data_IF_601150774103
#
_entry.id   IF_601150774103
#
_cell.length_a   1.000
_cell.length_b   1.000
_cell.length_c   1.000
_cell.angle_alpha   90.00
_cell.angle_beta   90.00
_cell.angle_gamma   90.00
#
_symmetry.space_group_name_H-M   'P 1'
#
loop_
_entity.id
_entity.type
_entity.pdbx_description
1 polymer ?
#
# COMPACT_ATOMS: atom_id res chain seq x y z
N UNK A 1 -35.96 15.73 -10.85
CA UNK A 1 -34.68 15.59 -10.98
C UNK A 1 -35.02 14.08 -9.78
N UNK A 2 -34.58 13.05 -10.25
CA UNK A 2 -34.00 11.69 -9.49
C UNK A 2 -32.78 11.92 -8.78
N UNK A 3 -32.34 12.30 -7.84
CA UNK A 3 -31.26 11.81 -6.79
C UNK A 3 -31.29 10.28 -7.39
N UNK A 4 -30.31 9.82 -8.08
CA UNK A 4 -29.88 8.24 -8.08
C UNK A 4 -29.11 8.45 -7.04
N UNK A 5 -29.40 7.92 -5.68
CA UNK A 5 -29.40 7.42 -4.33
C UNK A 5 -28.65 5.77 -4.95
N UNK A 6 -27.40 5.90 -5.21
CA UNK A 6 -25.93 5.11 -5.57
C UNK A 6 -26.51 4.20 -4.09
N UNK A 7 -27.36 2.87 -4.45
CA UNK A 7 -27.34 2.03 -3.05
C UNK A 7 -25.60 1.50 -2.99
N UNK A 8 -24.94 2.67 -1.81
CA UNK A 8 -24.05 2.24 -1.44
C UNK A 8 -23.86 0.56 -1.01
N UNK A 9 -23.42 -0.02 -1.91
CA UNK A 9 -23.73 -2.08 -1.15
C UNK A 9 -22.80 -2.24 -0.29
N UNK A 10 -23.24 -2.71 0.69
CA UNK A 10 -22.40 -3.16 2.26
C UNK A 10 -21.16 -3.16 1.76
N UNK A 11 -20.35 -3.70 0.35
CA UNK A 11 -19.08 -3.12 0.83
C UNK A 11 -18.08 -1.80 0.54
N UNK A 12 -18.82 -1.05 0.48
CA UNK A 12 -18.42 0.41 0.39
C UNK A 12 -18.71 1.05 1.54
N UNK A 13 -19.26 0.59 2.87
CA UNK A 13 -19.76 0.97 4.17
C UNK A 13 -18.31 0.92 4.70
N UNK A 14 -17.10 -0.92 4.16
CA UNK A 14 -15.88 -0.63 4.86
C UNK A 14 -14.65 -0.37 4.14
N UNK A 15 -14.86 0.88 3.30
CA UNK A 15 -14.05 1.73 2.63
C UNK A 15 -14.30 2.81 3.51
N UNK A 16 -13.19 3.02 4.36
CA UNK A 16 -12.87 4.01 5.37
C UNK A 16 -12.02 5.21 4.22
N UNK A 17 -12.45 6.64 4.21
CA UNK A 17 -11.06 7.55 3.60
C UNK A 17 -11.87 7.91 2.08
N UNK A 18 -11.04 8.54 1.13
CA UNK A 18 -11.16 8.74 -0.32
C UNK A 18 -11.55 7.66 -1.02
N UNK A 19 -12.68 7.34 -1.78
CA UNK A 19 -12.84 6.10 -2.35
C UNK A 19 -11.72 6.12 -3.54
N UNK A 20 -11.35 6.81 -4.57
CA UNK A 20 -10.49 7.53 -5.18
C UNK A 20 -8.97 7.41 -4.94
N UNK A 21 -8.74 6.44 -3.91
CA UNK A 21 -7.30 6.41 -3.60
C UNK A 21 -6.87 5.40 -4.05
N UNK A 22 -7.79 4.24 -3.98
CA UNK A 22 -6.84 2.98 -4.83
C UNK A 22 -6.67 3.44 -6.28
N UNK A 23 -7.88 4.04 -7.04
CA UNK A 23 -7.10 4.60 -8.27
C UNK A 23 -6.34 5.25 -8.47
N UNK A 24 -5.90 6.75 -7.89
CA UNK A 24 -4.89 7.28 -7.48
C UNK A 24 -3.34 6.49 -7.56
N UNK A 25 -3.00 5.52 -6.40
CA UNK A 25 -1.89 4.62 -6.31
C UNK A 25 -1.68 4.36 -7.02
N UNK A 26 -3.02 3.05 -7.44
CA UNK A 26 -2.61 2.48 -8.90
C UNK A 26 -1.98 3.12 -10.29
N UNK A 27 -2.82 4.42 -10.31
CA UNK A 27 -2.02 5.28 -11.13
C UNK A 27 -0.41 5.67 -11.51
N UNK A 28 -0.07 5.73 -9.92
CA UNK A 28 1.14 6.26 -9.58
C UNK A 28 2.08 5.32 -10.07
N UNK A 29 1.50 3.93 -9.27
CA UNK A 29 2.59 2.48 -9.62
C UNK A 29 2.87 2.66 -10.86
N UNK A 30 1.93 2.43 -11.63
CA UNK A 30 1.46 2.50 -13.26
C UNK A 30 2.56 3.28 -13.99
N UNK A 31 3.03 4.43 -13.57
CA UNK A 31 3.73 5.82 -14.36
C UNK A 31 4.72 5.32 -14.20
N UNK A 32 5.50 5.15 -12.82
CA UNK A 32 6.49 5.23 -12.32
C UNK A 32 6.63 3.36 -12.73
N UNK A 33 6.07 2.65 -12.16
CA UNK A 33 6.75 0.95 -12.19
C UNK A 33 6.93 0.62 -13.49
N UNK A 34 5.55 0.54 -15.05
CA UNK A 34 5.94 -0.31 -15.97
C UNK A 34 7.22 -0.11 -16.51
N UNK A 35 7.23 -1.83 -16.80
CA UNK A 35 8.35 -1.58 -17.17
C UNK A 35 9.42 -2.02 -16.69
N UNK A 36 9.20 -2.02 -15.07
CA UNK A 36 10.36 -1.82 -13.99
C UNK A 36 10.13 -3.20 -13.25
N UNK A 37 8.55 -3.12 -12.66
CA UNK A 37 8.43 -4.25 -11.89
C UNK A 37 7.14 -5.27 -13.08
N UNK A 38 7.21 -6.16 -12.30
CA UNK A 38 6.42 -7.45 -13.14
C UNK A 38 5.57 -8.01 -11.83
N UNK A 39 6.41 -8.48 -11.19
CA UNK A 39 5.31 -9.13 -9.60
C UNK A 39 5.30 -8.07 -8.65
N UNK A 40 4.31 -7.58 -8.09
CA UNK A 40 3.64 -6.63 -6.87
C UNK A 40 2.98 -7.19 -6.02
N UNK A 41 3.41 -7.30 -4.78
CA UNK A 41 2.84 -7.36 -3.61
C UNK A 41 2.27 -5.99 -3.15
N UNK A 42 0.43 -6.71 -2.75
CA UNK A 42 -0.11 -5.39 -1.84
C UNK A 42 -0.43 -5.99 -0.87
N UNK A 43 0.31 -5.71 0.24
CA UNK A 43 0.52 -5.88 1.21
C UNK A 43 -0.76 -5.13 2.32
N UNK A 44 -1.38 -5.85 3.40
CA UNK A 44 -2.69 -5.54 3.95
C UNK A 44 -3.55 -4.76 2.74
N UNK A 45 -3.72 -4.93 1.87
CA UNK A 45 -4.77 -4.80 1.27
C UNK A 45 -6.18 -5.18 1.00
N UNK A 46 -6.66 -5.50 2.13
CA UNK A 46 -8.00 -5.51 2.40
C UNK A 46 -8.37 -6.62 1.93
N UNK A 47 -9.52 -6.30 0.92
CA UNK A 47 -10.33 -7.07 0.10
C UNK A 47 -9.82 -7.26 -0.90
N UNK A 48 -8.37 -6.53 -1.63
CA UNK A 48 -7.76 -6.22 -2.75
C UNK A 48 -8.23 -6.02 -3.93
N UNK A 49 -9.17 -4.57 -3.63
CA UNK A 49 -9.14 -3.68 -5.04
C UNK A 49 -8.22 -3.23 -5.43
N UNK A 50 -7.00 -2.22 -4.55
CA UNK A 50 -5.78 -2.20 -5.71
C UNK A 50 -5.26 -3.38 -6.06
N UNK A 51 -5.29 -4.58 -5.78
CA UNK A 51 -4.83 -6.02 -6.42
C UNK A 51 -5.27 -5.76 -7.69
N UNK A 52 -6.46 -5.83 -7.73
CA UNK A 52 -7.57 -5.73 -9.01
C UNK A 52 -6.99 -4.52 -9.73
N UNK A 53 -6.82 -3.62 -9.80
CA UNK A 53 -6.90 -2.35 -10.74
C UNK A 53 -5.50 -2.59 -10.74
N UNK A 54 -4.60 -2.88 -10.13
CA UNK A 54 -3.15 -2.87 -10.52
C UNK A 54 -3.16 -4.25 -11.96
N UNK A 55 -3.55 -5.51 -11.68
CA UNK A 55 -3.73 -6.85 -12.53
C UNK A 55 -4.41 -6.34 -13.60
N UNK A 56 -5.22 -5.50 -13.76
CA UNK A 56 -6.33 -5.17 -14.90
C UNK A 56 -5.75 -3.95 -15.85
N UNK A 57 -5.27 -2.82 -15.44
CA UNK A 57 -4.66 -1.56 -15.94
C UNK A 57 -3.04 -1.50 -16.27
N UNK A 58 -2.90 -2.56 -15.38
CA UNK A 58 -1.28 -2.22 -14.55
C UNK A 58 -0.56 -3.24 -15.92
N UNK A 59 -0.75 -4.39 -16.05
CA UNK A 59 -0.50 -5.55 -16.97
C UNK A 59 0.58 -6.19 -15.76
N UNK A 60 0.75 -5.98 -14.31
CA UNK A 60 0.86 -6.55 -13.49
C UNK A 60 0.58 -7.72 -13.15
N UNK A 61 1.87 -8.81 -12.27
CA UNK A 61 1.09 -10.00 -11.80
C UNK A 61 0.76 -9.56 -9.84
N UNK A 62 0.21 -9.60 -9.80
CA UNK A 62 -0.22 -8.96 -8.14
C UNK A 62 -0.84 -10.33 -7.21
N UNK A 63 -0.16 -10.23 -6.00
CA UNK A 63 -0.47 -10.94 -5.26
C UNK A 63 -1.29 -9.87 -3.70
N UNK A 64 -2.28 -10.15 -3.56
CA UNK A 64 -3.32 -9.76 -2.01
C UNK A 64 -2.39 -10.14 -0.87
N UNK A 65 -0.96 -9.77 -0.16
CA UNK A 65 -1.45 -10.36 1.27
C UNK A 65 -1.90 -10.00 2.18
N UNK A 66 -2.94 -10.61 2.76
CA UNK A 66 -3.86 -9.86 3.88
C UNK A 66 -3.82 -11.06 4.87
N UNK A 67 -4.07 -11.62 6.25
CA UNK A 67 -4.61 -12.82 6.85
C UNK A 67 -5.99 -12.49 6.89
N UNK A 68 -7.08 -11.76 6.50
CA UNK A 68 -8.29 -11.55 6.42
C UNK A 68 -9.07 -12.31 5.49
N UNK A 69 -10.20 -13.06 6.19
CA UNK A 69 -10.46 -14.17 4.94
C UNK A 69 -11.35 -14.26 3.74
N UNK A 70 -11.49 -12.52 3.64
CA UNK A 70 -12.51 -12.28 2.59
C UNK A 70 -11.93 -11.23 1.46
N UNK A 71 -11.92 -11.88 0.58
CA UNK A 71 -11.26 -10.98 -0.92
C UNK A 71 -12.35 -10.94 -2.14
N UNK A 72 -11.97 -9.91 -2.63
CA UNK A 72 -12.41 -10.05 -3.87
C UNK A 72 -12.15 -11.29 -5.14
N UNK A 73 -12.92 -11.79 -5.87
CA UNK A 73 -13.25 -12.58 -6.71
C UNK A 73 -11.93 -12.70 -7.67
N UNK A 74 -11.34 -13.76 -7.97
CA UNK A 74 -10.64 -13.51 -9.05
C UNK A 74 -9.12 -13.10 -8.97
N UNK A 75 -8.91 -12.41 -7.92
CA UNK A 75 -7.66 -12.34 -8.01
C UNK A 75 -6.58 -13.54 -7.19
N UNK A 76 -5.32 -13.06 -6.84
CA UNK A 76 -4.11 -13.80 -6.33
C UNK A 76 -4.40 -13.78 -4.75
N UNK A 77 -4.71 -14.15 -3.84
CA UNK A 77 -5.05 -13.99 -2.08
C UNK A 77 -4.09 -14.73 -1.47
N UNK A 78 -3.02 -14.46 -0.60
CA UNK A 78 -1.86 -15.35 0.22
C UNK A 78 -2.94 -14.50 1.73
N UNK A 79 -3.69 -15.49 2.23
CA UNK A 79 -4.08 -15.48 3.33
C UNK A 79 -3.24 -15.93 4.50
N UNK A 80 -2.59 -14.97 4.94
CA UNK A 80 -1.64 -14.89 5.99
C UNK A 80 -0.67 -13.70 5.89
N UNK A 81 -0.11 -13.30 6.98
CA UNK A 81 0.58 -12.20 7.83
C UNK A 81 1.56 -11.93 6.59
N UNK A 82 1.94 -10.58 6.57
CA UNK A 82 3.06 -10.38 5.85
C UNK A 82 4.58 -9.94 6.58
N UNK A 83 5.39 -10.84 6.50
CA UNK A 83 6.64 -10.88 6.55
C UNK A 83 7.93 -10.00 5.64
N UNK A 84 8.75 -9.19 6.30
CA UNK A 84 9.86 -8.70 5.45
C UNK A 84 10.72 -10.20 4.14
N UNK A 85 10.90 -11.23 4.51
CA UNK A 85 11.69 -11.52 4.41
C UNK A 85 10.56 -12.17 2.58
N UNK A 86 9.05 -12.42 2.60
CA UNK A 86 8.82 -12.13 1.28
C UNK A 86 8.63 -11.29 0.18
N UNK A 87 9.70 -10.35 0.66
CA UNK A 87 10.09 -9.13 -0.06
C UNK A 87 10.89 -9.95 -1.50
N UNK A 88 11.28 -10.64 -1.15
CA UNK A 88 12.46 -11.47 -2.46
C UNK A 88 11.70 -12.14 -3.07
N UNK A 89 10.22 -12.02 -3.78
CA UNK A 89 9.76 -13.31 -4.53
C UNK A 89 8.72 -11.99 -5.38
N UNK A 90 9.12 -10.47 -4.92
CA UNK A 90 8.38 -9.27 -5.65
C UNK A 90 9.36 -8.74 -5.99
N UNK A 91 8.93 -7.32 -7.28
CA UNK A 91 9.66 -6.33 -7.59
C UNK A 91 9.07 -5.20 -6.96
N UNK A 92 8.29 -4.96 -6.46
CA UNK A 92 7.34 -4.01 -6.00
C UNK A 92 6.82 -4.49 -4.87
N UNK A 93 6.77 -3.63 -3.63
CA UNK A 93 5.67 -3.60 -2.58
C UNK A 93 5.05 -2.70 -2.00
N UNK A 94 3.58 -2.67 -2.63
CA UNK A 94 2.69 -1.47 -1.84
C UNK A 94 1.88 -1.70 -1.16
N UNK A 95 1.95 -0.80 0.04
CA UNK A 95 1.48 -0.67 1.53
C UNK A 95 0.44 0.19 1.37
N UNK A 96 -0.83 0.28 1.21
CA UNK A 96 -1.58 1.31 1.21
C UNK A 96 -2.51 1.12 2.64
N UNK A 97 -2.15 1.80 3.35
CA UNK A 97 -2.50 2.46 4.86
C UNK A 97 -2.47 0.41 5.60
N UNK A 98 -1.26 0.08 5.52
CA UNK A 98 -0.75 -1.32 6.06
C UNK A 98 -1.02 -1.78 7.11
N UNK A 99 -1.56 -1.03 8.20
CA UNK A 99 -1.86 -1.02 9.63
C UNK A 99 -0.95 -1.83 10.30
N UNK A 100 -1.34 -3.09 11.08
CA UNK A 100 -0.06 -3.89 11.48
C UNK A 100 0.97 -4.17 11.02
N UNK A 101 1.16 -4.16 9.33
CA UNK A 101 1.64 -5.33 8.55
C UNK A 101 3.35 -3.64 8.38
N UNK A 102 3.07 -2.53 8.89
CA UNK A 102 3.48 -1.45 8.61
C UNK A 102 5.25 -1.65 9.08
N UNK A 103 5.65 -2.27 10.01
CA UNK A 103 7.27 -2.09 10.16
C UNK A 103 7.58 -3.58 9.40
N UNK A 104 6.99 -4.43 8.91
CA UNK A 104 7.61 -5.32 8.62
C UNK A 104 7.40 -4.96 6.47
N UNK A 105 6.75 -4.01 6.39
CA UNK A 105 7.05 -3.22 5.00
C UNK A 105 7.66 -2.54 4.90
N UNK A 106 8.14 -1.77 5.89
CA UNK A 106 9.26 -0.66 6.39
C UNK A 106 10.51 -1.49 5.94
N UNK A 107 10.83 -3.03 6.72
CA UNK A 107 11.56 -3.72 7.00
C UNK A 107 11.71 -3.83 5.14
N UNK A 108 11.14 -4.18 3.90
CA UNK A 108 11.43 -5.01 2.78
C UNK A 108 11.79 -3.96 2.12
N UNK A 109 12.01 -2.54 2.69
CA UNK A 109 12.91 -1.92 1.46
C UNK A 109 14.20 -1.51 1.73
N UNK A 110 14.58 -2.92 2.89
CA UNK A 110 16.43 -3.24 2.34
C UNK A 110 16.59 -4.33 1.77
N UNK A 111 15.31 -4.75 0.66
CA UNK A 111 15.36 -6.00 0.20
C UNK A 111 14.75 -5.57 -1.26
N UNK A 112 14.12 -4.58 -1.58
CA UNK A 112 12.83 -4.42 -2.72
C UNK A 112 12.60 -2.61 -2.29
N UNK A 113 11.92 -2.19 -3.57
CA UNK A 113 11.13 -1.24 -3.58
C UNK A 113 10.07 -1.37 -3.11
N UNK A 114 9.47 -0.19 -2.32
CA UNK A 114 8.57 -0.07 -1.42
C UNK A 114 7.84 1.34 -1.69
N UNK A 115 6.22 1.34 -1.31
CA UNK A 115 5.79 2.14 -1.77
C UNK A 115 4.70 1.97 -0.50
N UNK A 116 5.09 3.02 0.43
CA UNK A 116 4.39 2.65 1.60
C UNK A 116 3.44 4.25 2.16
N UNK A 117 2.14 4.14 2.00
CA UNK A 117 1.70 4.98 2.62
C UNK A 117 0.90 4.51 3.58
N UNK A 118 1.63 5.11 5.27
CA UNK A 118 1.32 5.11 6.21
C UNK A 118 -0.30 5.91 6.92
N UNK A 119 -1.12 5.34 7.52
CA UNK A 119 -1.97 5.80 8.12
C UNK A 119 -2.81 6.12 9.59
N UNK A 120 -1.93 5.23 9.96
CA UNK A 120 -2.13 5.54 12.09
C UNK A 120 -0.99 4.66 12.24
N UNK A 121 -0.31 5.07 13.30
CA UNK A 121 0.87 4.54 14.60
C UNK A 121 0.27 3.08 14.69
N UNK A 122 1.31 2.49 13.81
CA UNK A 122 1.69 0.88 14.12
C UNK A 122 2.70 0.90 13.92
N UNK A 123 3.84 1.91 14.20
CA UNK A 123 5.18 1.73 14.02
C UNK A 123 5.58 1.20 15.53
N UNK A 124 5.21 2.05 16.63
CA UNK A 124 5.73 1.87 18.19
C UNK A 124 4.51 2.21 18.79
N UNK A 125 4.50 2.24 20.29
CA UNK A 125 3.85 2.28 20.79
C UNK A 125 3.79 3.88 21.58
N UNK A 126 4.53 4.47 20.98
CA UNK A 126 4.31 6.40 21.20
C UNK A 126 3.13 6.82 20.52
N UNK A 127 2.55 7.86 21.46
CA UNK A 127 1.75 8.90 20.58
C UNK A 127 2.33 9.52 19.68
N UNK A 128 2.08 9.08 18.27
CA UNK A 128 2.32 10.01 17.17
C UNK A 128 1.27 10.48 16.36
N UNK A 129 1.67 11.83 15.63
CA UNK A 129 1.23 12.43 14.79
C UNK A 129 1.21 12.22 13.48
N UNK A 130 0.96 12.45 12.42
CA UNK A 130 1.21 12.28 10.72
C UNK A 130 2.63 12.54 10.57
N UNK A 131 2.88 13.28 10.94
CA UNK A 131 4.50 13.87 10.34
C UNK A 131 5.52 12.99 10.90
N UNK A 132 4.92 13.13 12.47
CA UNK A 132 6.04 12.50 13.71
C UNK A 132 6.27 10.54 13.62
N UNK A 133 5.05 10.03 12.73
CA UNK A 133 5.10 9.00 12.03
C UNK A 133 6.09 8.37 10.79
N UNK A 134 5.45 9.93 10.27
CA UNK A 134 6.72 9.44 8.47
C UNK A 134 8.13 10.03 8.87
N UNK A 135 8.77 10.83 10.14
CA UNK A 135 9.67 10.94 10.56
C UNK A 135 10.21 9.64 10.84
N UNK A 136 9.46 9.00 11.49
CA UNK A 136 9.86 7.89 12.45
C UNK A 136 10.69 6.58 11.24
N UNK A 137 9.66 6.45 10.83
CA UNK A 137 10.16 5.65 9.41
C UNK A 137 11.07 6.35 8.51
N UNK A 138 11.09 7.18 8.47
CA UNK A 138 12.69 8.02 7.67
C UNK A 138 13.84 8.05 8.33
N UNK A 139 13.43 7.99 9.28
CA UNK A 139 15.18 7.95 10.48
C UNK A 139 15.14 6.46 10.36
N UNK A 140 14.45 5.62 10.22
CA UNK A 140 14.53 3.87 10.14
C UNK A 140 15.43 3.76 8.85
N UNK A 141 15.11 4.28 7.64
CA UNK A 141 15.52 4.37 6.29
C UNK A 141 16.53 4.95 6.20
N UNK A 142 17.17 6.14 7.11
CA UNK A 142 18.47 7.14 6.81
C UNK A 142 19.47 5.78 7.69
N UNK A 143 19.01 5.56 8.43
CA UNK A 143 19.81 4.58 9.90
C UNK A 143 20.40 3.12 8.84
N UNK A 144 19.40 2.53 7.92
CA UNK A 144 19.73 1.68 7.26
C UNK A 144 19.90 1.97 6.13
N UNK A 145 20.70 3.10 5.23
CA UNK A 145 21.07 3.71 4.23
C UNK A 145 19.99 3.62 2.91
N UNK A 146 18.68 3.22 3.15
CA UNK A 146 17.61 3.16 2.47
C UNK A 146 17.46 4.30 1.52
N UNK A 147 17.59 4.84 -0.05
CA UNK A 147 17.01 5.80 -0.67
C UNK A 147 15.44 6.19 -0.24
N UNK A 148 14.97 7.23 0.09
CA UNK A 148 13.04 7.40 -0.33
C UNK A 148 12.90 8.80 -0.86
N UNK A 149 11.80 9.18 -0.77
CA UNK A 149 11.77 10.41 -0.99
C UNK A 149 9.85 10.48 -0.65
N UNK A 150 9.85 11.33 -0.37
CA UNK A 150 8.20 11.63 -0.03
C UNK A 150 7.32 11.93 -1.20
N UNK A 151 5.99 11.28 -1.80
CA UNK A 151 4.93 11.70 -3.02
C UNK A 151 4.10 11.99 -1.98
N UNK A 152 3.51 12.77 -2.74
CA UNK A 152 1.67 13.76 -2.21
C UNK A 152 0.84 12.67 -3.24
N UNK A 153 0.11 12.04 -3.26
CA UNK A 153 -0.56 11.26 -4.06
C UNK A 153 -1.92 11.94 -4.60
N UNK A 154 -2.78 11.83 -5.60
CA UNK A 154 -3.80 12.55 -6.01
C UNK A 154 -5.19 12.09 -5.57
N UNK A 155 -5.19 11.89 -4.09
CA UNK A 155 -6.62 11.58 -3.31
C UNK A 155 -6.43 12.58 -2.39
N UNK A 156 -7.78 12.40 -2.11
CA UNK A 156 -8.31 13.74 -0.80
C UNK A 156 -7.94 13.01 0.75
N UNK A 157 -7.49 14.31 1.33
CA UNK A 157 -7.72 13.84 2.84
C UNK A 157 -6.05 13.56 3.56
N UNK A 158 -5.30 14.21 4.63
CA UNK A 158 -4.68 13.90 4.98
C UNK A 158 -3.56 12.42 5.71
N UNK A 159 -4.00 11.46 4.74
CA UNK A 159 -3.56 10.03 4.61
C UNK A 159 -2.79 9.76 3.08
N UNK A 160 -2.86 10.82 2.34
CA UNK A 160 -2.16 11.09 1.11
C UNK A 160 -0.78 10.76 0.42
N UNK A 161 0.46 10.63 1.66
CA UNK A 161 1.87 10.60 1.54
C UNK A 161 2.36 9.35 1.45
N UNK A 162 2.99 9.40 0.23
CA UNK A 162 3.72 8.15 0.46
C UNK A 162 5.24 8.04 0.85
N UNK A 163 5.68 7.09 1.12
CA UNK A 163 7.18 7.29 1.33
C UNK A 163 8.07 6.40 0.03
N UNK A 164 8.24 6.37 -0.77
CA UNK A 164 8.70 5.55 -2.25
C UNK A 164 10.05 5.44 -2.00
N UNK A 165 10.52 4.23 -1.50
CA UNK A 165 11.86 3.77 -1.37
C UNK A 165 12.59 3.07 -1.88
N UNK A 166 14.03 2.89 -2.17
CA UNK A 166 14.48 1.58 -3.04
C UNK A 166 15.75 1.40 -2.05
N UNK A 167 16.15 -0.19 -2.26
CA UNK A 167 16.98 -0.63 -1.73
C UNK A 167 18.82 -0.10 -1.18
N UNK A 168 19.09 -0.08 -0.57
CA UNK A 168 20.46 0.29 -0.24
C UNK A 168 21.57 -0.27 -1.58
#
# INVERSE_FOLDING_TARGET
>A
MGTVEVRMSRKQHLLYGDPDRFDAVAEFVIERFNGKAKYIADVAGGKGLLTRILSKKGNFVCDLIDPRPIALKGINHRKEEFTADMAQYYDLLVGLHPDHALRELAKSALIKPVILIPCCNFWDDQKRGKEELLTAIENFYNQNSISFERVILAFKGPKNVAIVSEPP
#
